data_IF_670466215530
#
_entry.id   IF_670466215530
#
_cell.length_a   1.000
_cell.length_b   1.000
_cell.length_c   1.000
_cell.angle_alpha   90.00
_cell.angle_beta   90.00
_cell.angle_gamma   90.00
#
_symmetry.space_group_name_H-M   'P 1'
#
loop_
_entity.id
_entity.type
_entity.pdbx_description
1 polymer ?
#
# COMPACT_ATOMS: atom_id res chain seq x y z
N UNK A 1 -0.89 8.66 -6.69
CA UNK A 1 -1.70 8.05 -5.92
C UNK A 1 -2.42 8.60 -5.00
N UNK A 2 -3.46 8.08 -4.19
CA UNK A 2 -3.72 8.80 -2.59
C UNK A 2 -3.35 7.96 -2.06
N UNK A 3 -3.33 8.63 -0.87
CA UNK A 3 -2.69 7.93 0.57
C UNK A 3 -3.93 8.50 1.56
N UNK A 4 -4.65 7.96 2.40
CA UNK A 4 -5.48 7.80 3.22
C UNK A 4 -4.90 7.15 4.60
N UNK A 5 -5.03 7.63 5.49
CA UNK A 5 -4.78 7.28 7.05
C UNK A 5 -6.24 6.92 7.54
N UNK A 6 -5.63 5.47 7.92
CA UNK A 6 -6.81 4.83 8.52
C UNK A 6 -6.72 4.85 10.46
N UNK A 7 -7.58 4.15 10.73
CA UNK A 7 -7.46 4.37 12.29
C UNK A 7 -6.18 3.44 12.87
N UNK A 8 -5.63 3.40 13.59
CA UNK A 8 -4.41 2.27 14.66
C UNK A 8 -3.42 2.80 13.45
N UNK A 9 -3.13 3.74 12.66
CA UNK A 9 -1.70 3.59 12.18
C UNK A 9 -1.85 3.32 10.64
N UNK A 10 -2.63 2.65 10.46
CA UNK A 10 -2.92 1.88 9.08
C UNK A 10 -2.62 2.95 8.13
N UNK A 11 -2.61 2.58 7.12
CA UNK A 11 -2.37 4.03 5.85
C UNK A 11 -2.24 3.07 4.70
N UNK A 12 -3.05 3.59 3.69
CA UNK A 12 -3.56 3.40 2.31
C UNK A 12 -3.28 3.96 1.20
N UNK A 13 -1.99 3.32 0.27
CA UNK A 13 -2.31 4.30 -0.91
C UNK A 13 -2.80 3.74 -2.33
N UNK A 14 -3.46 4.30 -2.93
CA UNK A 14 -3.84 3.90 -4.33
C UNK A 14 -2.81 4.09 -5.37
N UNK A 15 -2.30 2.97 -5.80
CA UNK A 15 -1.72 3.07 -6.93
C UNK A 15 -1.83 2.44 -8.22
N UNK A 16 -1.34 2.68 -9.07
CA UNK A 16 -1.23 2.52 -10.89
C UNK A 16 -0.95 0.95 -10.42
N UNK A 17 -1.28 -0.02 -11.39
CA UNK A 17 -1.15 -1.59 -11.51
C UNK A 17 0.16 -2.03 -11.23
N UNK A 18 1.67 -1.19 -11.79
CA UNK A 18 2.55 -1.71 -11.91
C UNK A 18 3.73 -0.71 -10.58
N UNK A 19 3.17 -0.27 -9.75
CA UNK A 19 3.71 0.45 -8.61
C UNK A 19 3.99 -0.36 -6.90
N UNK A 20 2.82 -1.32 -6.98
CA UNK A 20 2.84 -2.04 -5.97
C UNK A 20 4.30 -2.53 -4.97
N UNK A 21 5.03 -2.84 -5.97
CA UNK A 21 6.25 -3.37 -5.23
C UNK A 21 7.16 -2.15 -5.03
N UNK A 22 7.58 -1.37 -5.63
CA UNK A 22 7.90 0.19 -5.31
C UNK A 22 7.43 0.67 -4.26
N UNK A 23 6.38 0.58 -4.01
CA UNK A 23 5.21 1.88 -2.85
C UNK A 23 5.50 0.47 -1.47
N UNK A 24 5.00 -0.63 -1.91
CA UNK A 24 5.35 -1.50 -0.67
C UNK A 24 7.36 -1.59 -0.22
N UNK A 25 7.94 -1.71 -0.93
CA UNK A 25 9.35 -1.30 -0.37
C UNK A 25 9.55 -0.31 0.13
N UNK A 26 8.88 1.14 -0.35
CA UNK A 26 9.30 2.31 0.26
C UNK A 26 8.40 2.73 1.26
N UNK A 27 7.51 1.92 1.63
CA UNK A 27 6.21 1.86 3.15
C UNK A 27 7.48 1.20 3.99
N UNK A 28 8.13 0.07 3.66
CA UNK A 28 8.92 -0.75 4.47
C UNK A 28 10.19 -0.09 5.05
N UNK A 29 11.11 0.83 3.96
CA UNK A 29 12.21 1.77 4.45
C UNK A 29 11.74 3.23 5.56
N UNK A 30 10.46 3.12 5.56
CA UNK A 30 9.99 4.24 6.40
C UNK A 30 9.19 3.98 8.12
N UNK A 31 9.52 2.09 7.89
CA UNK A 31 9.17 1.73 9.60
C UNK A 31 7.73 0.93 9.69
N UNK A 32 6.92 1.20 8.57
CA UNK A 32 5.83 0.71 8.13
C UNK A 32 6.26 -1.14 8.21
N UNK A 33 5.03 -1.96 8.93
CA UNK A 33 4.96 -3.09 8.65
C UNK A 33 3.63 -3.95 8.65
N UNK A 34 3.63 -5.12 8.54
CA UNK A 34 2.55 -5.84 7.59
C UNK A 34 1.87 -5.49 6.85
N UNK A 35 3.01 -5.01 5.64
CA UNK A 35 2.61 -4.38 4.36
C UNK A 35 1.86 -5.37 3.52
N UNK A 36 1.20 -4.98 3.04
CA UNK A 36 0.08 -6.01 2.06
C UNK A 36 -0.39 -4.92 0.62
N UNK A 37 -0.20 -5.64 -0.51
CA UNK A 37 -0.83 -5.35 -1.68
C UNK A 37 -2.26 -5.81 -2.26
N UNK A 38 -2.97 -5.27 -2.23
CA UNK A 38 -4.76 -5.01 -2.57
C UNK A 38 -4.67 -5.21 -4.09
N UNK A 39 -5.29 -6.52 -4.62
CA UNK A 39 -5.41 -6.33 -6.16
C UNK A 39 -7.20 -6.21 -6.25
N UNK A 40 -7.33 -5.87 -7.60
CA UNK A 40 -8.68 -5.65 -7.55
C UNK A 40 -9.48 -7.25 -8.74
N UNK A 41 -10.69 -6.55 -9.65
CA UNK A 41 -10.93 -7.81 -9.44
C UNK A 41 -9.84 -8.21 -11.09
N UNK A 42 -9.85 -8.19 -10.92
CA UNK A 42 -9.24 -8.36 -12.83
C UNK A 42 -7.38 -8.97 -11.96
N UNK A 43 -6.74 -8.61 -10.98
CA UNK A 43 -5.66 -9.20 -10.74
C UNK A 43 -4.68 -7.97 -10.89
N UNK A 44 -4.98 -6.88 -10.71
CA UNK A 44 -4.25 -5.95 -10.49
C UNK A 44 -3.58 -5.21 -9.54
N UNK A 45 -2.58 -4.70 -9.41
CA UNK A 45 -2.32 -3.86 -8.21
C UNK A 45 -2.88 -2.63 -7.67
N UNK A 46 -3.97 -2.71 -7.03
CA UNK A 46 -4.86 -1.24 -6.69
C UNK A 46 -4.33 -0.72 -5.34
N UNK A 47 -4.00 -0.89 -4.47
CA UNK A 47 -4.16 -0.73 -2.83
C UNK A 47 -2.64 -1.38 -2.54
N UNK A 48 -1.74 -0.27 -1.12
CA UNK A 48 -0.73 -0.88 -1.00
C UNK A 48 -1.56 -0.47 0.32
N UNK A 49 -1.29 -1.36 1.35
CA UNK A 49 -1.48 -0.89 3.16
C UNK A 49 -0.40 -1.71 3.61
N UNK A 50 -0.51 -0.75 4.83
CA UNK A 50 0.34 -0.74 6.19
C UNK A 50 0.38 -0.25 7.32
N UNK A 51 1.16 -0.38 8.08
CA UNK A 51 0.79 -0.08 9.75
C UNK A 51 2.17 0.48 10.32
N UNK A 52 2.27 1.11 11.04
CA UNK A 52 3.41 1.61 11.92
C UNK A 52 2.90 1.92 13.35
#
# INVERSE_FOLDING_TARGET
GRTFLKENGWMLFEIGYDQGEAVKSLMRENGFFDVQIVKDLTGLDRVVLGRR
#
